data_IF_543787277927
#
_entry.id   IF_543787277927
#
_cell.length_a   1.000
_cell.length_b   1.000
_cell.length_c   1.000
_cell.angle_alpha   90.00
_cell.angle_beta   90.00
_cell.angle_gamma   90.00
#
_symmetry.space_group_name_H-M   'P 1'
#
loop_
_entity.id
_entity.type
_entity.pdbx_description
1 polymer ?
#
# COMPACT_ATOMS: atom_id res chain seq x y z
N UNK A 1 16.71 8.66 8.60
CA UNK A 1 17.61 7.58 8.37
C UNK A 1 16.96 6.57 7.94
N UNK A 2 15.97 5.97 8.57
CA UNK A 2 15.52 4.38 8.12
C UNK A 2 15.29 4.39 6.40
N UNK A 3 15.17 5.20 5.62
CA UNK A 3 14.57 5.08 4.00
C UNK A 3 16.06 4.83 3.63
N UNK A 4 16.99 5.26 4.04
CA UNK A 4 18.11 4.90 3.10
C UNK A 4 18.92 3.88 3.58
N UNK A 5 18.59 3.15 4.55
CA UNK A 5 19.15 1.98 5.26
C UNK A 5 18.46 0.65 4.39
N UNK A 6 16.61 1.42 4.41
CA UNK A 6 16.21 -0.06 3.41
C UNK A 6 16.44 -0.03 2.41
N UNK A 7 16.68 0.96 1.60
CA UNK A 7 17.45 0.94 0.02
C UNK A 7 18.77 0.34 0.02
N UNK A 8 19.46 0.48 1.13
CA UNK A 8 20.38 -0.37 0.81
C UNK A 8 20.49 -1.92 1.10
N UNK A 9 20.04 -1.94 2.25
CA UNK A 9 19.39 -3.97 2.15
C UNK A 9 18.84 -4.31 0.97
N UNK A 10 17.96 -3.75 0.18
CA UNK A 10 16.93 -3.79 -0.56
C UNK A 10 17.95 -3.82 -1.89
N UNK A 11 18.74 -2.93 -2.49
CA UNK A 11 19.54 -3.59 -3.37
C UNK A 11 20.68 -4.54 -3.23
N UNK A 12 21.23 -4.64 -1.84
CA UNK A 12 22.39 -6.05 -1.47
C UNK A 12 21.19 -7.29 -2.46
N UNK A 13 19.85 -7.48 -1.23
CA UNK A 13 19.26 -8.54 -2.01
C UNK A 13 19.20 -8.70 -3.08
N UNK A 14 18.85 -7.53 -3.95
CA UNK A 14 18.61 -7.63 -5.53
C UNK A 14 19.80 -8.47 -6.09
N UNK A 15 21.18 -7.59 -5.69
CA UNK A 15 22.42 -8.29 -6.49
C UNK A 15 22.75 -9.23 -5.87
N UNK A 16 22.06 -9.93 -4.69
CA UNK A 16 22.44 -11.67 -3.93
C UNK A 16 21.86 -12.10 -4.94
N UNK A 17 20.11 -12.19 -5.03
CA UNK A 17 19.39 -12.83 -6.28
C UNK A 17 19.63 -13.01 -7.37
N UNK A 18 20.11 -11.53 -8.01
CA UNK A 18 20.69 -11.70 -9.77
C UNK A 18 19.74 -11.22 -9.90
N UNK A 19 18.51 -10.50 -9.36
CA UNK A 19 17.52 -9.73 -10.39
C UNK A 19 18.41 -8.42 -10.21
N UNK A 20 17.26 -7.47 -11.36
CA UNK A 20 17.13 -5.75 -11.51
C UNK A 20 16.15 -5.57 -11.29
N UNK A 21 16.18 -4.72 -9.97
CA UNK A 21 15.48 -3.89 -9.58
C UNK A 21 15.18 -2.31 -9.40
N UNK A 22 14.51 -1.36 -9.87
CA UNK A 22 15.01 -0.15 -9.54
C UNK A 22 14.48 0.38 -8.27
N UNK A 23 14.88 1.35 -7.52
CA UNK A 23 14.85 1.84 -6.00
C UNK A 23 14.62 3.22 -6.26
N UNK A 24 13.24 3.53 -5.89
CA UNK A 24 12.89 5.11 -5.69
C UNK A 24 11.89 5.31 -4.72
N UNK A 25 13.05 6.52 -4.12
CA UNK A 25 12.59 7.49 -2.69
C UNK A 25 11.70 8.40 -3.06
N UNK A 26 9.96 8.46 -2.59
CA UNK A 26 9.42 9.78 -2.85
C UNK A 26 8.37 9.47 -1.87
N UNK A 27 7.67 10.86 -1.39
CA UNK A 27 6.90 11.04 -0.90
C UNK A 27 5.17 10.57 -1.72
N UNK A 28 4.64 9.50 -1.30
CA UNK A 28 3.82 8.77 -2.33
C UNK A 28 2.33 9.94 -2.08
N UNK A 29 2.42 10.76 -1.14
CA UNK A 29 1.32 11.64 -0.60
C UNK A 29 1.40 12.74 -1.30
N UNK A 30 2.38 13.14 -1.97
CA UNK A 30 3.32 14.81 -3.01
C UNK A 30 3.41 13.81 -4.25
N UNK A 31 3.23 12.53 -4.20
CA UNK A 31 3.73 11.87 -5.82
C UNK A 31 2.43 12.27 -7.03
N UNK A 32 1.98 13.07 -7.36
CA UNK A 32 1.04 13.17 -8.76
C UNK A 32 1.01 12.46 -10.25
N UNK A 33 1.89 11.91 -10.35
CA UNK A 33 2.95 10.49 -11.74
C UNK A 33 3.61 9.85 -11.57
N UNK A 34 3.20 8.90 -12.09
CA UNK A 34 4.65 7.88 -12.38
C UNK A 34 4.93 8.00 -13.45
N UNK A 35 5.83 7.52 -13.62
CA UNK A 35 6.74 7.97 -14.99
C UNK A 35 6.79 6.62 -16.29
N UNK A 36 6.15 5.69 -16.32
CA UNK A 36 5.55 4.43 -16.78
C UNK A 36 4.60 4.47 -16.57
N UNK A 37 3.74 3.30 -17.32
CA UNK A 37 2.65 2.35 -17.67
C UNK A 37 3.35 1.09 -16.60
N UNK A 38 2.09 0.07 -15.76
CA UNK A 38 2.97 -0.77 -14.84
C UNK A 38 1.76 -1.88 -15.11
N UNK A 39 2.11 -2.87 -15.35
CA UNK A 39 0.98 -4.14 -15.60
C UNK A 39 0.51 -4.40 -14.20
N UNK A 40 1.29 -4.26 -13.13
CA UNK A 40 0.96 -4.93 -11.76
C UNK A 40 1.82 -3.53 -10.68
N UNK A 41 0.72 -2.84 -9.99
CA UNK A 41 0.87 -2.29 -8.72
C UNK A 41 0.31 -2.63 -7.59
N UNK A 42 1.66 -3.35 -6.36
CA UNK A 42 1.41 -3.53 -4.97
C UNK A 42 1.57 -2.88 -3.90
N UNK A 43 0.82 -2.80 -3.07
CA UNK A 43 1.00 -1.99 -2.26
C UNK A 43 0.71 -2.34 -0.78
N UNK A 44 1.05 -2.02 0.29
CA UNK A 44 1.23 -2.12 1.58
C UNK A 44 1.35 -0.88 2.44
N UNK A 45 0.23 0.21 2.48
CA UNK A 45 0.66 1.32 2.82
C UNK A 45 0.45 1.37 4.17
N UNK A 46 1.15 2.49 5.25
CA UNK A 46 0.17 2.26 6.63
C UNK A 46 -1.04 2.86 6.55
N UNK A 47 -1.78 1.60 7.41
CA UNK A 47 -3.32 1.82 7.47
C UNK A 47 -3.49 2.01 8.84
N UNK A 48 -2.76 1.49 10.26
CA UNK A 48 -2.70 1.51 11.47
C UNK A 48 -3.82 2.88 11.81
N UNK A 49 -4.92 2.72 12.22
CA UNK A 49 -5.52 3.81 13.07
C UNK A 49 -5.02 4.62 14.16
N UNK A 50 -4.69 5.74 14.87
CA UNK A 50 -4.08 5.85 15.74
C UNK A 50 -4.91 5.41 17.15
N UNK A 51 -5.84 5.12 17.25
CA UNK A 51 -6.90 4.36 18.07
C UNK A 51 -6.87 2.83 18.46
N UNK A 52 -6.06 2.03 17.21
CA UNK A 52 -6.14 0.69 17.47
C UNK A 52 -4.56 0.59 17.55
N UNK A 53 -4.20 1.13 18.18
CA UNK A 53 -2.69 1.26 18.90
C UNK A 53 -2.57 0.18 19.52
N UNK A 54 -3.49 0.49 21.02
CA UNK A 54 -3.33 -0.50 22.03
C UNK A 54 -3.48 -2.43 21.31
N UNK A 55 -4.12 -2.40 20.29
CA UNK A 55 -4.28 -3.77 19.58
C UNK A 55 -2.89 -4.44 19.29
N UNK A 56 -2.00 -3.18 19.03
CA UNK A 56 -0.29 -3.93 18.36
C UNK A 56 0.26 -4.55 19.56
N UNK A 57 1.24 -5.26 19.05
CA UNK A 57 2.14 -5.91 19.89
C UNK A 57 3.50 -4.93 20.04
N UNK A 58 3.76 -5.30 21.72
CA UNK A 58 4.91 -4.17 21.73
C UNK A 58 6.09 -4.03 20.97
N UNK A 59 6.47 -5.71 20.70
CA UNK A 59 7.71 -5.54 19.43
C UNK A 59 7.38 -4.99 18.35
N UNK A 60 6.24 -4.75 17.46
CA UNK A 60 6.04 -4.22 16.40
C UNK A 60 6.67 -2.69 16.77
N UNK A 61 5.62 -2.04 17.80
CA UNK A 61 5.87 -0.56 18.17
C UNK A 61 7.12 -0.38 18.59
N UNK A 62 7.64 -1.13 18.87
CA UNK A 62 9.44 -1.00 19.55
C UNK A 62 10.50 -0.38 18.30
N UNK A 63 9.95 -1.44 17.23
CA UNK A 63 10.81 -1.48 16.08
C UNK A 63 10.83 -0.74 14.99
N UNK A 64 9.34 -0.45 14.45
CA UNK A 64 9.20 -0.06 13.02
C UNK A 64 8.66 1.33 13.66
N UNK A 65 8.91 2.18 12.49
CA UNK A 65 8.65 3.60 12.33
C UNK A 65 7.60 3.37 12.61
N UNK A 66 7.24 4.82 13.40
CA UNK A 66 5.62 5.23 13.89
C UNK A 66 4.53 5.75 12.51
N UNK A 67 5.80 5.94 11.65
CA UNK A 67 5.19 6.64 10.48
C UNK A 67 4.62 5.41 8.81
N UNK A 68 5.34 4.37 9.48
CA UNK A 68 5.32 3.33 8.35
C UNK A 68 3.93 2.75 8.53
N UNK A 69 3.50 2.95 9.92
CA UNK A 69 2.49 2.07 10.35
C UNK A 69 1.15 2.89 10.53
N UNK A 70 1.22 3.95 11.12
CA UNK A 70 -0.48 4.87 11.35
C UNK A 70 -0.17 5.82 10.23
N UNK A 71 -1.99 6.15 10.24
CA UNK A 71 -2.36 7.18 9.78
C UNK A 71 -3.50 7.47 10.90
N UNK A 72 -3.67 8.85 10.44
CA UNK A 72 -5.05 9.60 11.60
C UNK A 72 -6.47 8.53 11.77
N UNK A 73 -6.49 9.05 12.52
CA UNK A 73 -8.35 8.16 12.37
C UNK A 73 -9.20 10.02 11.66
N UNK A 74 -8.85 10.44 11.33
CA UNK A 74 -10.19 11.43 10.55
C UNK A 74 -9.35 10.97 8.53
N UNK A 75 -8.44 10.54 9.04
CA UNK A 75 -8.42 10.35 6.73
C UNK A 75 -7.61 8.85 7.11
N UNK A 76 -8.39 7.92 7.72
CA UNK A 76 -7.40 6.79 7.10
C UNK A 76 -7.48 5.86 6.16
N UNK A 77 -7.91 6.63 5.10
CA UNK A 77 -8.08 6.22 3.38
C UNK A 77 -6.69 7.05 2.80
N UNK A 78 -6.03 8.15 3.43
CA UNK A 78 -5.44 8.93 2.49
C UNK A 78 -4.21 8.27 1.50
N UNK A 79 -3.68 7.42 1.55
CA UNK A 79 -2.92 6.26 1.53
C UNK A 79 -3.31 6.05 0.10
N UNK A 80 -4.76 5.25 0.57
CA UNK A 80 -5.30 4.28 -0.36
C UNK A 80 -6.22 5.01 -1.42
N UNK A 81 -6.31 6.16 -1.39
CA UNK A 81 -6.66 7.24 -1.85
C UNK A 81 -5.43 7.54 -3.12
N UNK A 82 -4.41 8.22 -2.53
CA UNK A 82 -3.60 8.58 -3.58
C UNK A 82 -3.02 7.39 -4.72
N UNK A 83 -2.52 6.11 -3.68
CA UNK A 83 -1.95 4.76 -4.55
C UNK A 83 -3.26 4.98 -5.70
N UNK A 84 -4.43 4.78 -5.16
CA UNK A 84 -5.54 4.35 -5.89
C UNK A 84 -5.36 5.20 -7.34
N UNK A 85 -5.63 6.38 -6.92
CA UNK A 85 -5.32 7.75 -8.19
C UNK A 85 -4.48 7.07 -8.92
N UNK A 86 -3.16 7.48 -8.40
CA UNK A 86 -1.67 7.24 -9.39
C UNK A 86 -2.35 5.69 -10.12
N UNK A 87 -2.06 4.23 -9.59
CA UNK A 87 -2.57 3.40 -9.87
C UNK A 87 -3.25 3.00 -11.17
N UNK A 88 -4.74 4.13 -11.32
CA UNK A 88 -5.62 4.15 -12.00
C UNK A 88 -5.24 4.86 -13.76
N UNK A 89 -4.35 5.73 -13.06
CA UNK A 89 -3.78 6.69 -14.53
C UNK A 89 -2.51 5.74 -15.05
N UNK A 90 -1.49 5.20 -14.20
CA UNK A 90 -0.78 4.08 -14.69
C UNK A 90 -0.76 2.76 -14.89
N UNK A 91 -1.59 2.06 -14.66
CA UNK A 91 -1.98 0.84 -15.15
C UNK A 91 -2.22 0.38 -16.53
N UNK A 92 -1.40 -0.72 -16.96
CA UNK A 92 -1.82 -0.46 -18.82
C UNK A 92 -3.43 -1.20 -18.97
N UNK A 93 -3.80 -1.81 -19.86
CA UNK A 93 -5.19 -2.08 -20.17
C UNK A 93 -5.35 -2.85 -19.45
N UNK A 94 -4.58 -4.18 -19.00
CA UNK A 94 -4.96 -5.01 -18.50
C UNK A 94 -4.36 -5.07 -16.81
N UNK A 95 -3.66 -4.19 -16.24
CA UNK A 95 -2.90 -3.37 -15.22
C UNK A 95 -3.74 -4.03 -13.92
N UNK A 96 -3.18 -4.66 -12.56
CA UNK A 96 -3.67 -4.62 -11.81
C UNK A 96 -3.26 -4.33 -10.33
N UNK A 97 -4.23 -3.88 -9.71
CA UNK A 97 -3.39 -2.81 -8.29
C UNK A 97 -3.96 -3.95 -7.02
N UNK A 98 -2.76 -4.27 -6.30
CA UNK A 98 -3.27 -5.24 -5.12
C UNK A 98 -2.85 -3.86 -3.82
N UNK A 99 -3.71 -4.40 -3.10
CA UNK A 99 -3.19 -3.61 -1.45
C UNK A 99 -3.43 -4.78 -0.57
N UNK A 100 -2.13 -4.78 0.80
CA UNK A 100 -2.84 -4.86 1.78
C UNK A 100 -3.90 -3.94 2.53
N UNK A 101 -4.19 -4.18 3.44
CA UNK A 101 -5.37 -3.53 3.77
C UNK A 101 -6.01 -3.83 5.51
N UNK A 102 -6.49 -2.66 6.05
CA UNK A 102 -6.75 -2.41 7.51
C UNK A 102 -8.16 -3.58 7.54
N UNK A 103 -8.00 -4.47 8.66
CA UNK A 103 -9.35 -5.60 8.91
C UNK A 103 -10.77 -4.95 8.52
N UNK A 104 -10.58 -3.71 9.20
CA UNK A 104 -11.50 -2.95 9.60
C UNK A 104 -12.20 -1.76 8.28
N UNK A 105 -11.21 -1.72 7.42
CA UNK A 105 -11.88 -0.80 6.32
C UNK A 105 -11.82 -1.49 5.02
N UNK A 106 -12.53 -2.62 5.17
CA UNK A 106 -12.63 -3.73 3.97
C UNK A 106 -13.77 -2.68 2.73
N UNK A 107 -14.70 -2.47 3.32
CA UNK A 107 -15.74 -2.40 2.74
C UNK A 107 -15.54 -0.54 1.81
N UNK A 108 -15.03 0.17 2.64
CA UNK A 108 -15.00 1.67 2.67
C UNK A 108 -13.48 1.52 1.66
N UNK A 109 -12.24 0.92 1.34
CA UNK A 109 -11.65 0.67 0.50
C UNK A 109 -12.37 0.44 -0.79
N UNK A 110 -12.74 -0.91 -0.68
CA UNK A 110 -13.80 -1.03 -2.30
C UNK A 110 -13.91 0.08 -2.60
N UNK A 111 -15.30 0.39 -1.87
CA UNK A 111 -15.88 1.94 -2.28
C UNK A 111 -15.08 3.45 -3.08
N UNK A 112 -14.29 3.30 -1.87
CA UNK A 112 -13.11 4.53 -2.37
C UNK A 112 -12.62 4.02 -4.17
N UNK A 113 -12.17 2.89 -4.13
CA UNK A 113 -12.04 2.24 -5.49
C UNK A 113 -12.68 2.34 -6.74
N UNK A 114 -14.05 1.73 -6.33
CA UNK A 114 -14.71 2.27 -7.38
C UNK A 114 -15.30 3.67 -7.58
N UNK A 115 -15.09 4.57 -6.59
CA UNK A 115 -15.69 5.73 -7.01
C UNK A 115 -14.24 6.62 -7.45
N UNK A 116 -12.84 6.09 -7.85
CA UNK A 116 -11.73 6.28 -8.66
C UNK A 116 -12.10 5.88 -9.56
N UNK A 117 -12.87 4.53 -9.99
CA UNK A 117 -13.24 4.43 -11.30
C UNK A 117 -12.87 2.73 -11.84
N UNK A 118 -12.05 1.68 -10.77
CA UNK A 118 -11.84 0.65 -10.36
C UNK A 118 -13.44 0.12 -10.64
N UNK A 119 -13.64 -1.01 -11.93
CA UNK A 119 -14.67 -1.59 -12.21
C UNK A 119 -14.70 -2.88 -11.43
N UNK A 120 -13.58 -3.32 -11.74
CA UNK A 120 -13.65 -5.11 -10.60
C UNK A 120 -12.61 -4.67 -9.66
N UNK A 121 -13.21 -5.14 -8.23
CA UNK A 121 -13.14 -5.08 -6.72
C UNK A 121 -13.01 -5.91 -6.17
N UNK A 122 -12.07 -6.74 -5.90
CA UNK A 122 -12.57 -8.17 -5.33
C UNK A 122 -11.69 -7.71 -3.99
N UNK A 123 -11.95 -8.07 -2.53
CA UNK A 123 -11.85 -8.20 -1.53
C UNK A 123 -11.89 -9.95 -1.14
N UNK A 124 -10.18 -10.06 -0.42
CA UNK A 124 -10.11 -11.18 0.29
C UNK A 124 -9.53 -11.11 1.52
N UNK A 125 -10.25 -12.54 2.42
CA UNK A 125 -9.44 -12.33 3.93
C UNK A 125 -8.36 -13.43 3.87
N UNK A 126 -7.54 -13.28 4.65
CA UNK A 126 -6.63 -14.24 5.67
C UNK A 126 -7.30 -15.04 5.66
N UNK A 127 -5.82 -16.25 6.31
CA UNK A 127 -6.70 -17.79 6.93
C UNK A 127 -7.18 -17.24 8.30
N UNK A 128 -7.26 -16.27 9.22
CA UNK A 128 -8.05 -15.70 9.93
C UNK A 128 -9.77 -15.75 10.01
N UNK A 129 -9.80 -15.37 8.52
CA UNK A 129 -10.80 -14.48 8.03
C UNK A 129 -11.37 -12.84 8.10
N UNK A 130 -10.01 -12.64 8.50
CA UNK A 130 -9.86 -11.14 8.27
C UNK A 130 -9.82 -10.78 7.11
N UNK A 131 -10.57 -9.16 6.53
CA UNK A 131 -10.49 -8.67 5.56
C UNK A 131 -8.95 -8.14 5.65
N UNK A 132 -8.13 -8.78 4.36
CA UNK A 132 -6.54 -8.04 4.10
C UNK A 132 -6.36 -7.71 3.28
N UNK A 133 -6.74 -8.15 1.76
CA UNK A 133 -6.54 -8.15 0.56
C UNK A 133 -7.10 -7.33 -0.27
N UNK A 134 -7.19 -6.65 -1.06
CA UNK A 134 -7.74 -5.64 -2.04
C UNK A 134 -7.72 -5.60 -3.31
N UNK A 135 -7.71 -6.65 -4.40
CA UNK A 135 -7.35 -6.44 -5.72
C UNK A 135 -8.23 -5.71 -6.55
N UNK A 136 -7.90 -4.92 -7.69
CA UNK A 136 -8.76 -3.82 -8.16
C UNK A 136 -8.46 -3.83 -9.67
N UNK A 137 -8.84 -3.91 -10.83
CA UNK A 137 -8.86 -3.58 -12.59
C UNK A 137 -9.88 -2.20 -12.76
N UNK A 138 -9.33 -2.24 -14.15
CA UNK A 138 -10.05 -0.88 -14.92
C UNK A 138 -11.35 -1.99 -15.51
#
# INVERSE_FOLDING_TARGET
>A
MYKRQAIKVASENAISNKVTVTFTSVDILKTTRLDQSYDCIVSNPPYVRELEKEEIQSNVLDHEPHTALFVSDTDPLVFYRAIGKLAFDNLSGNGRLFFEINQYLGKETIQLLKEIGFTHVALRQDIFGNDRMVKASR
#
